data_IF_718573888114
#
_entry.id   IF_718573888114
#
_cell.length_a   1.000
_cell.length_b   1.000
_cell.length_c   1.000
_cell.angle_alpha   90.00
_cell.angle_beta   90.00
_cell.angle_gamma   90.00
#
_symmetry.space_group_name_H-M   'P 1'
#
loop_
_entity.id
_entity.type
_entity.pdbx_description
1 polymer ?
#
# COMPACT_ATOMS: atom_id res chain seq x y z
N UNK A 1 -4.83 8.88 -23.86
CA UNK A 1 -4.84 10.32 -23.14
C UNK A 1 -4.77 9.38 -21.28
N UNK A 2 -3.60 9.59 -20.63
CA UNK A 2 -3.64 8.63 -19.53
C UNK A 2 -4.66 9.63 -18.25
N UNK A 3 -5.71 8.20 -17.80
CA UNK A 3 -7.07 8.77 -17.20
C UNK A 3 -6.51 9.38 -15.81
N UNK A 4 -7.02 10.57 -15.56
CA UNK A 4 -7.00 11.76 -14.47
C UNK A 4 -7.08 11.21 -13.08
N UNK A 5 -5.59 10.27 -12.25
CA UNK A 5 -5.98 9.70 -10.79
C UNK A 5 -6.81 10.68 -9.94
N UNK A 6 -7.91 10.34 -9.92
CA UNK A 6 -8.78 10.56 -8.57
C UNK A 6 -8.05 10.54 -7.52
N UNK A 7 -8.06 12.20 -6.40
CA UNK A 7 -7.88 11.95 -5.22
C UNK A 7 -8.28 10.57 -4.01
N UNK A 8 -7.44 10.21 -3.65
CA UNK A 8 -7.63 9.14 -2.94
C UNK A 8 -7.52 9.20 -1.25
N UNK A 9 -8.60 8.90 -0.81
CA UNK A 9 -8.90 9.24 0.89
C UNK A 9 -7.72 7.76 2.06
N UNK A 10 -6.07 8.26 2.43
CA UNK A 10 -6.03 7.87 3.10
C UNK A 10 -5.94 8.10 4.99
N UNK A 11 -6.95 7.23 4.97
CA UNK A 11 -7.62 7.41 6.84
C UNK A 11 -6.46 7.57 7.91
N UNK A 12 -5.01 7.15 7.67
CA UNK A 12 -4.07 7.43 8.40
C UNK A 12 -2.68 6.91 7.77
N UNK A 13 -1.83 7.96 7.90
CA UNK A 13 -1.02 8.16 7.24
C UNK A 13 0.31 7.52 7.98
N UNK A 14 1.25 6.69 7.86
CA UNK A 14 2.26 5.86 8.57
C UNK A 14 2.99 7.03 9.48
N UNK A 15 3.19 6.58 10.55
CA UNK A 15 4.14 7.42 11.68
C UNK A 15 5.45 7.14 11.62
N UNK A 16 5.96 6.31 11.00
CA UNK A 16 7.37 5.72 10.45
C UNK A 16 7.70 5.66 9.23
N UNK A 17 8.64 6.41 8.83
CA UNK A 17 9.29 6.74 7.34
C UNK A 17 9.87 5.17 6.95
N UNK A 18 10.01 3.92 7.41
CA UNK A 18 10.47 2.92 6.79
C UNK A 18 10.78 1.83 7.48
N UNK A 19 10.18 0.16 7.15
CA UNK A 19 10.59 -0.91 7.69
C UNK A 19 12.17 -0.96 7.42
N UNK A 20 12.84 -1.52 8.65
CA UNK A 20 14.43 -2.53 8.30
C UNK A 20 14.23 -3.71 8.49
N UNK A 21 14.12 -4.61 7.72
CA UNK A 21 14.90 -6.12 8.25
C UNK A 21 15.73 -6.39 9.30
N UNK A 22 15.78 -6.92 10.27
CA UNK A 22 16.49 -7.29 11.53
C UNK A 22 17.54 -8.17 10.84
N UNK A 23 19.09 -7.82 11.27
CA UNK A 23 20.23 -8.92 10.48
C UNK A 23 21.13 -8.28 9.36
N UNK A 24 20.40 -7.12 9.17
CA UNK A 24 21.33 -6.95 7.25
C UNK A 24 22.09 -6.16 7.68
N UNK A 25 23.66 -6.80 7.48
CA UNK A 25 24.94 -6.01 8.00
C UNK A 25 25.57 -5.40 6.31
N UNK A 26 24.92 -5.51 5.20
CA UNK A 26 24.62 -5.05 3.89
C UNK A 26 24.27 -3.28 3.77
N UNK A 27 24.74 -2.43 3.82
CA UNK A 27 24.07 -1.02 2.64
C UNK A 27 23.22 -1.71 2.24
N UNK A 28 21.62 -1.63 2.58
CA UNK A 28 20.75 -2.04 1.75
C UNK A 28 20.66 -1.54 0.08
N UNK A 29 20.97 -2.80 -0.57
CA UNK A 29 20.87 -2.09 -2.03
C UNK A 29 19.32 -1.53 -2.57
N UNK A 30 19.15 -0.86 -2.30
CA UNK A 30 17.53 0.19 -2.76
C UNK A 30 16.62 0.00 -1.44
N UNK A 31 16.14 1.27 -1.29
CA UNK A 31 14.39 0.92 -0.39
C UNK A 31 13.43 0.72 -1.60
N UNK A 32 12.87 -0.13 -1.32
CA UNK A 32 11.26 -0.14 -1.59
C UNK A 32 10.33 1.30 -1.39
N UNK A 33 9.95 1.88 -1.82
CA UNK A 33 9.37 3.38 -1.69
C UNK A 33 7.45 2.36 -1.87
N UNK A 34 7.10 2.57 -1.08
CA UNK A 34 5.92 2.48 -0.64
C UNK A 34 5.15 3.76 -0.91
N UNK A 35 4.07 3.70 -1.65
CA UNK A 35 2.78 5.02 -1.90
C UNK A 35 1.94 4.94 -0.51
N UNK A 36 1.64 6.07 0.12
CA UNK A 36 0.49 6.05 0.74
C UNK A 36 -0.75 5.07 0.47
N UNK A 37 -1.07 5.19 -0.36
CA UNK A 37 -2.25 4.60 -0.93
C UNK A 37 -2.17 2.85 -1.38
N UNK A 38 -0.91 2.02 -1.28
CA UNK A 38 -0.45 0.90 -1.32
C UNK A 38 -0.26 0.49 0.40
N UNK A 39 0.47 1.12 0.81
CA UNK A 39 0.36 0.71 2.76
C UNK A 39 -1.10 0.78 3.36
N UNK A 40 -1.56 2.06 3.16
CA UNK A 40 -3.23 1.68 3.71
C UNK A 40 -3.57 0.89 2.92
N UNK A 41 -3.90 0.01 1.61
CA UNK A 41 -4.41 -1.26 1.21
C UNK A 41 -3.52 -2.16 1.92
N UNK A 42 -2.64 -2.27 1.98
CA UNK A 42 -2.28 -3.18 2.77
C UNK A 42 -2.18 -3.46 4.56
N UNK A 43 -3.12 -2.33 4.74
CA UNK A 43 -3.26 -1.90 6.15
C UNK A 43 -4.81 -2.94 6.34
N UNK A 44 -5.78 -2.14 5.46
CA UNK A 44 -7.46 -2.19 5.71
C UNK A 44 -7.30 -3.67 4.96
N UNK A 45 -6.64 -4.47 4.03
CA UNK A 45 -7.16 -6.22 4.16
C UNK A 45 -6.08 -7.11 4.96
N UNK A 46 -4.77 -6.53 5.42
CA UNK A 46 -3.74 -7.90 5.81
C UNK A 46 -4.04 -7.42 7.55
N UNK A 47 -4.27 -5.93 8.25
CA UNK A 47 -4.15 -5.70 9.47
C UNK A 47 -5.82 -5.46 10.01
N UNK A 48 -6.10 -5.34 9.05
CA UNK A 48 -7.38 -4.76 9.73
C UNK A 48 -8.42 -5.97 9.17
N UNK A 49 -8.31 -6.85 8.27
CA UNK A 49 -8.77 -8.02 7.68
C UNK A 49 -10.14 -7.68 7.14
N UNK A 50 -10.28 -6.68 6.48
CA UNK A 50 -11.90 -6.10 5.80
C UNK A 50 -11.41 -5.92 4.24
N UNK A 51 -12.68 -6.97 3.71
CA UNK A 51 -13.18 -7.26 2.37
C UNK A 51 -12.54 -5.75 1.45
N UNK A 52 -12.20 -6.31 0.40
CA UNK A 52 -11.79 -5.65 -0.71
C UNK A 52 -13.08 -4.76 -1.49
N UNK A 53 -14.22 -4.81 -0.75
CA UNK A 53 -15.24 -3.88 -1.29
C UNK A 53 -15.33 -3.39 -0.05
N UNK A 54 -15.39 -3.34 1.06
CA UNK A 54 -15.26 -2.48 2.32
C UNK A 54 -13.88 -1.70 2.51
N UNK A 55 -12.63 -2.25 2.27
CA UNK A 55 -11.62 -1.32 1.79
C UNK A 55 -11.52 -0.15 1.18
N UNK A 56 -12.10 -0.82 -0.05
CA UNK A 56 -12.30 0.35 -1.59
C UNK A 56 -13.33 1.51 -1.32
N UNK A 57 -14.34 0.71 -0.33
CA UNK A 57 -15.54 1.98 0.09
C UNK A 57 -14.83 3.14 0.91
N UNK A 58 -13.92 2.71 1.85
CA UNK A 58 -13.38 3.77 3.06
C UNK A 58 -12.42 4.66 2.48
N UNK A 59 -11.14 3.78 1.13
CA UNK A 59 -10.45 4.93 0.42
C UNK A 59 -11.16 5.71 -0.40
N UNK A 60 -12.32 5.23 -0.86
CA UNK A 60 -13.12 6.55 -1.93
C UNK A 60 -13.06 5.82 -3.02
N UNK A 61 -12.40 4.64 -3.59
CA UNK A 61 -11.74 4.18 -4.90
C UNK A 61 -12.89 2.81 -5.36
N UNK A 62 -13.22 2.00 -6.90
CA UNK A 62 -13.86 1.47 -7.15
C UNK A 62 -12.77 -0.01 -6.59
N UNK A 63 -13.65 -1.06 -6.17
CA UNK A 63 -13.13 -2.69 -5.75
C UNK A 63 -12.10 -2.99 -7.06
N UNK A 64 -12.22 -2.52 -8.33
CA UNK A 64 -11.12 -3.05 -9.20
C UNK A 64 -9.95 -1.88 -9.19
N UNK A 65 -9.76 -0.75 -8.62
CA UNK A 65 -9.23 0.08 -8.08
C UNK A 65 -8.73 0.09 -7.07
N UNK A 66 -9.29 -0.84 -5.69
CA UNK A 66 -8.82 -1.15 -4.28
C UNK A 66 -7.37 -2.60 -5.10
N UNK A 67 -7.76 -3.65 -5.97
CA UNK A 67 -7.11 -4.36 -6.08
C UNK A 67 -6.23 -4.62 -6.88
N UNK A 68 -6.01 -3.53 -7.43
CA UNK A 68 -4.88 -3.12 -8.47
C UNK A 68 -4.27 -2.18 -7.47
N UNK A 69 -4.40 -1.33 -6.88
CA UNK A 69 -3.56 -1.02 -5.69
C UNK A 69 -2.74 -1.96 -5.09
N UNK A 70 -3.52 -2.74 -4.29
CA UNK A 70 -3.43 -4.03 -3.20
C UNK A 70 -2.59 -4.88 -3.91
N UNK A 71 -2.39 -4.96 -5.06
CA UNK A 71 -1.05 -6.49 -5.99
C UNK A 71 -0.11 -5.52 -6.17
N UNK A 72 -0.07 -4.06 -6.58
CA UNK A 72 1.30 -3.55 -6.71
C UNK A 72 1.79 -3.05 -5.52
N UNK A 73 1.37 -2.82 -4.13
CA UNK A 73 1.97 -2.97 -3.17
C UNK A 73 2.40 -4.94 -2.51
N UNK A 74 1.87 -5.72 -2.74
CA UNK A 74 2.53 -6.68 -2.44
C UNK A 74 3.46 -6.80 -3.25
N UNK A 75 3.41 -6.90 -4.58
CA UNK A 75 4.71 -7.02 -5.67
C UNK A 75 5.89 -6.23 -5.07
N UNK A 76 5.79 -4.96 -5.07
CA UNK A 76 7.01 -4.29 -3.93
C UNK A 76 7.50 -4.71 -3.07
N UNK A 77 6.25 -5.56 -1.92
CA UNK A 77 6.76 -6.12 -0.51
C UNK A 77 7.33 -7.69 -1.23
N UNK A 78 7.29 -8.02 -1.71
CA UNK A 78 8.09 -9.15 -2.36
C UNK A 78 9.27 -9.63 -3.04
N UNK A 79 9.67 -7.95 -3.62
CA UNK A 79 10.71 -7.73 -4.19
C UNK A 79 12.05 -7.26 -2.95
N UNK A 80 11.62 -7.15 -1.57
CA UNK A 80 12.17 -6.75 -0.20
C UNK A 80 12.94 -7.43 0.11
#
# INVERSE_FOLDING_TARGET
>A
MPRRKRLRKVVAPPKFQGYKPYGTTGKSTGAVDLLYEEYEAIKLADYDLMNHHEAAVLMGVSRPTFARIYESARRKIAVA
#
